data_IF_774151607171
#
_entry.id   IF_774151607171
#
_cell.length_a   1.000
_cell.length_b   1.000
_cell.length_c   1.000
_cell.angle_alpha   90.00
_cell.angle_beta   90.00
_cell.angle_gamma   90.00
#
_symmetry.space_group_name_H-M   'P 1'
#
loop_
_entity.id
_entity.type
_entity.pdbx_description
1 polymer ?
#
# COMPACT_ATOMS: atom_id res chain seq x y z
N UNK A 1 -3.04 14.43 5.48
CA UNK A 1 -4.15 14.11 5.04
C UNK A 1 -4.31 13.00 4.59
N UNK A 2 -4.53 11.67 5.15
CA UNK A 2 -4.95 10.62 4.52
C UNK A 2 -6.05 9.95 3.44
N UNK A 3 -6.03 9.27 2.78
CA UNK A 3 -7.29 9.19 1.77
C UNK A 3 -8.63 9.21 2.90
N UNK A 4 -8.70 8.59 4.16
CA UNK A 4 -9.48 8.61 5.02
C UNK A 4 -10.07 9.83 5.31
N UNK A 5 -8.81 10.25 5.81
CA UNK A 5 -9.34 11.64 6.11
C UNK A 5 -10.00 12.77 5.03
N UNK A 6 -9.56 12.52 3.59
CA UNK A 6 -10.13 13.20 2.92
C UNK A 6 -11.27 12.62 2.47
N UNK A 7 -11.43 11.73 2.09
CA UNK A 7 -13.10 10.44 2.43
C UNK A 7 -13.92 11.54 3.00
N UNK A 8 -13.45 11.47 4.36
CA UNK A 8 -14.71 12.03 5.54
C UNK A 8 -14.65 13.68 5.26
N UNK A 9 -13.51 14.28 4.95
CA UNK A 9 -13.37 15.69 4.57
C UNK A 9 -14.85 15.98 3.38
N UNK A 10 -14.68 15.54 2.51
CA UNK A 10 -15.75 15.76 1.16
C UNK A 10 -16.80 15.38 1.71
N UNK A 11 -17.26 14.00 2.26
CA UNK A 11 -18.36 13.88 3.01
C UNK A 11 -19.22 14.89 3.63
N UNK A 12 -18.19 15.27 4.77
CA UNK A 12 -18.40 16.22 5.72
C UNK A 12 -18.90 17.71 4.75
N UNK A 13 -18.46 18.03 4.51
CA UNK A 13 -18.28 19.24 3.25
C UNK A 13 -19.72 18.90 2.45
N UNK A 14 -20.04 17.88 1.67
CA UNK A 14 -21.04 17.28 0.91
C UNK A 14 -22.08 17.51 1.99
N UNK A 15 -22.38 17.17 3.52
CA UNK A 15 -23.64 17.06 3.80
C UNK A 15 -23.59 18.35 4.42
N UNK A 16 -22.52 19.75 5.18
CA UNK A 16 -22.87 21.08 5.20
C UNK A 16 -23.69 21.53 3.71
N UNK A 17 -23.27 21.02 2.96
CA UNK A 17 -23.73 22.11 1.57
C UNK A 17 -24.98 21.76 1.27
N UNK A 18 -25.64 20.48 1.06
CA UNK A 18 -27.12 19.65 1.21
C UNK A 18 -27.94 19.13 2.67
N UNK A 19 -27.08 19.59 3.12
CA UNK A 19 -27.94 19.27 4.49
C UNK A 19 -28.62 18.32 4.96
N UNK A 20 -27.55 17.12 4.50
CA UNK A 20 -28.25 15.79 4.48
C UNK A 20 -27.20 15.16 5.41
N UNK A 21 -27.29 14.51 6.42
CA UNK A 21 -26.33 13.11 7.10
C UNK A 21 -25.31 12.75 6.25
N UNK A 22 -24.00 13.32 7.00
CA UNK A 22 -23.03 12.75 6.63
C UNK A 22 -22.74 11.28 7.03
N UNK A 23 -23.48 10.49 7.54
CA UNK A 23 -22.43 9.43 7.32
C UNK A 23 -23.55 8.68 6.68
N UNK A 24 -24.94 8.78 6.30
CA UNK A 24 -25.85 8.08 5.58
C UNK A 24 -25.18 8.88 3.56
N UNK A 25 -24.15 9.63 3.55
CA UNK A 25 -23.38 9.65 2.25
C UNK A 25 -22.91 8.41 2.01
N UNK A 26 -23.07 8.53 0.27
CA UNK A 26 -21.42 7.54 -0.30
C UNK A 26 -20.21 7.89 0.17
N UNK A 27 -19.15 7.09 0.44
CA UNK A 27 -17.92 7.29 0.02
C UNK A 27 -17.59 8.14 -1.16
N UNK A 28 -16.94 9.05 -0.86
CA UNK A 28 -16.46 10.49 -1.74
C UNK A 28 -15.48 9.51 -2.61
N UNK A 29 -14.38 8.87 -1.86
CA UNK A 29 -13.69 7.56 -2.93
C UNK A 29 -12.40 8.60 -3.69
N UNK A 30 -11.88 9.51 -3.33
CA UNK A 30 -11.15 10.58 -3.86
C UNK A 30 -9.96 9.94 -4.52
N UNK A 31 -9.60 10.62 -5.65
CA UNK A 31 -9.45 9.69 -6.97
C UNK A 31 -8.03 10.86 -7.09
N UNK A 32 -6.42 10.48 -7.11
CA UNK A 32 -5.14 11.36 -7.20
C UNK A 32 -5.61 11.74 -8.49
N UNK A 33 -5.64 13.07 -9.68
CA UNK A 33 -5.73 13.46 -10.86
C UNK A 33 -4.28 13.60 -11.84
N UNK A 34 -4.48 13.50 -12.68
CA UNK A 34 -3.18 13.80 -13.72
C UNK A 34 -2.54 15.25 -13.24
N UNK A 35 -0.95 15.08 -13.44
CA UNK A 35 -0.48 16.45 -12.93
C UNK A 35 -0.50 17.59 -14.84
N UNK A 36 -1.66 17.37 -15.24
CA UNK A 36 -2.51 18.27 -16.56
C UNK A 36 -3.35 18.67 -16.21
N UNK A 37 -4.34 17.69 -14.54
CA UNK A 37 -5.64 18.74 -14.82
C UNK A 37 -5.43 19.07 -13.44
N UNK A 38 -6.31 20.12 -13.57
CA UNK A 38 -6.09 21.23 -11.78
C UNK A 38 -6.81 19.94 -10.81
N UNK A 39 -6.56 20.83 -9.75
CA UNK A 39 -6.17 19.85 -8.53
C UNK A 39 -5.50 18.59 -8.11
N UNK A 40 -5.26 18.52 -6.85
CA UNK A 40 -4.37 16.89 -6.26
C UNK A 40 -5.45 15.70 -6.62
N UNK A 41 -6.72 15.97 -6.22
CA UNK A 41 -7.43 14.66 -6.03
C UNK A 41 -8.98 15.04 -6.94
N UNK A 42 -9.40 14.60 -7.67
CA UNK A 42 -10.91 14.94 -7.71
C UNK A 42 -12.28 13.48 -7.16
N UNK A 43 -12.94 13.90 -6.93
CA UNK A 43 -14.51 12.94 -6.71
C UNK A 43 -15.41 13.12 -7.50
N UNK A 44 -16.17 12.13 -7.67
CA UNK A 44 -17.65 11.94 -8.42
C UNK A 44 -18.57 11.91 -7.64
N UNK A 45 -18.66 12.19 -6.23
CA UNK A 45 -19.27 12.56 -4.88
C UNK A 45 -20.95 13.18 -5.46
N UNK A 46 -20.52 14.62 -6.23
CA UNK A 46 -22.26 15.14 -6.80
C UNK A 46 -22.63 14.52 -7.66
N UNK A 47 -22.28 13.60 -8.69
CA UNK A 47 -22.96 12.77 -9.54
C UNK A 47 -23.63 11.43 -9.04
N UNK A 48 -22.99 11.00 -7.85
CA UNK A 48 -23.90 10.01 -7.03
C UNK A 48 -24.78 10.30 -5.94
N UNK A 49 -24.97 11.70 -6.20
CA UNK A 49 -26.24 12.46 -5.10
C UNK A 49 -27.05 12.92 -6.08
N UNK A 50 -26.82 13.77 -6.99
CA UNK A 50 -27.68 13.67 -8.20
C UNK A 50 -28.84 13.21 -8.43
N UNK A 51 -29.20 12.75 -8.62
CA UNK A 51 -30.82 11.65 -8.89
C UNK A 51 -31.04 11.81 -7.54
N UNK A 52 -30.36 10.92 -6.11
CA UNK A 52 -31.45 11.12 -5.06
C UNK A 52 -31.68 12.65 -4.30
N UNK A 53 -31.25 13.44 -4.86
CA UNK A 53 -31.45 14.87 -4.39
C UNK A 53 -32.56 15.63 -5.62
N UNK A 54 -32.80 15.01 -6.62
CA UNK A 54 -33.40 15.55 -7.62
C UNK A 54 -32.98 16.90 -8.26
N UNK A 55 -31.55 17.13 -8.39
CA UNK A 55 -30.77 18.40 -8.40
C UNK A 55 -29.39 17.91 -9.61
N UNK A 56 -29.44 19.13 -10.42
CA UNK A 56 -28.34 19.01 -11.50
C UNK A 56 -26.51 18.13 -10.71
N UNK A 57 -26.35 17.66 -11.20
CA UNK A 57 -24.90 17.03 -10.23
C UNK A 57 -23.59 18.51 -10.74
N UNK A 58 -23.88 19.11 -11.22
CA UNK A 58 -23.15 20.65 -11.56
C UNK A 58 -23.53 21.53 -10.52
N UNK A 59 -24.73 21.33 -9.97
CA UNK A 59 -24.86 22.51 -8.98
C UNK A 59 -24.51 21.88 -7.82
N UNK A 60 -24.86 20.98 -7.18
CA UNK A 60 -24.43 20.04 -6.32
C UNK A 60 -22.78 20.21 -5.80
N UNK A 61 -22.04 19.93 -7.19
CA UNK A 61 -20.94 19.88 -7.24
C UNK A 61 -20.44 21.42 -7.00
N UNK A 62 -21.19 22.72 -7.29
CA UNK A 62 -20.97 23.87 -7.04
C UNK A 62 -20.92 24.17 -5.47
N UNK A 63 -21.76 23.67 -5.10
CA UNK A 63 -21.90 23.83 -3.80
C UNK A 63 -21.00 23.04 -2.50
N UNK A 64 -20.39 21.54 -3.47
CA UNK A 64 -19.69 21.40 -2.33
C UNK A 64 -18.32 22.18 -2.69
N UNK A 65 -17.84 22.75 -3.64
CA UNK A 65 -16.94 23.27 -4.05
C UNK A 65 -16.80 24.38 -3.09
N UNK A 66 -17.42 25.45 -3.16
CA UNK A 66 -17.69 26.62 -2.33
C UNK A 66 -18.03 26.38 -0.78
N UNK A 67 -18.32 25.18 -0.21
CA UNK A 67 -18.06 24.74 1.34
C UNK A 67 -16.46 24.18 1.51
N UNK A 68 -16.26 23.50 0.60
CA UNK A 68 -14.51 22.85 0.61
C UNK A 68 -13.63 24.04 0.37
N UNK A 69 -14.07 24.98 0.10
CA UNK A 69 -12.93 26.64 -0.22
C UNK A 69 -12.81 27.51 1.27
N UNK A 70 -13.81 27.13 1.97
CA UNK A 70 -13.94 27.11 3.77
C UNK A 70 -12.82 26.44 4.65
N UNK A 71 -12.88 25.30 3.70
CA UNK A 71 -11.99 24.72 5.05
C UNK A 71 -10.45 24.87 4.94
N UNK A 72 -9.71 24.81 6.29
CA UNK A 72 -8.08 24.93 6.22
C UNK A 72 -7.59 24.25 5.61
N UNK A 73 -7.83 22.78 5.19
CA UNK A 73 -6.85 21.94 4.67
C UNK A 73 -7.21 22.23 2.70
N UNK A 74 -7.94 22.93 2.68
CA UNK A 74 -8.13 23.09 1.04
C UNK A 74 -7.24 24.40 0.37
N UNK A 75 -6.87 24.47 -0.69
CA UNK A 75 -5.89 25.65 -1.17
C UNK A 75 -7.06 25.69 -2.27
N UNK A 76 -7.40 25.14 -3.47
CA UNK A 76 -8.30 25.11 -4.19
C UNK A 76 -9.14 24.11 -4.17
N UNK A 77 -10.83 24.39 -4.68
CA UNK A 77 -11.95 23.03 -5.34
C UNK A 77 -12.15 23.80 -6.39
N UNK A 78 -12.38 23.23 -7.77
CA UNK A 78 -12.98 23.63 -8.87
C UNK A 78 -13.36 22.34 -9.96
N UNK A 79 -15.00 22.36 -10.10
CA UNK A 79 -16.11 22.33 -11.10
C UNK A 79 -15.26 21.94 -12.06
N UNK A 80 -15.29 20.33 -12.96
CA UNK A 80 -14.96 20.49 -13.55
C UNK A 80 -16.10 18.89 -14.44
N UNK A 81 -15.90 19.33 -15.91
CA UNK A 81 -17.22 18.81 -16.81
C UNK A 81 -18.39 18.30 -16.12
N UNK A 82 -19.27 17.15 -16.15
CA UNK A 82 -20.53 16.86 -15.89
C UNK A 82 -20.80 17.01 -14.35
N UNK A 83 -19.89 17.31 -13.52
CA UNK A 83 -20.09 17.70 -11.97
C UNK A 83 -18.79 16.86 -11.16
N UNK A 84 -17.52 16.83 -11.59
CA UNK A 84 -16.35 16.00 -10.38
C UNK A 84 -15.79 17.44 -9.84
N UNK A 85 -15.43 17.34 -8.28
CA UNK A 85 -15.01 18.41 -8.14
C UNK A 85 -13.55 17.87 -7.75
N UNK A 86 -12.61 18.51 -8.05
CA UNK A 86 -11.20 18.70 -7.81
C UNK A 86 -10.98 19.43 -7.04
N UNK A 87 -9.68 19.07 -6.40
CA UNK A 87 -9.80 19.51 -4.81
C UNK A 87 -8.45 19.67 -5.12
N UNK A 88 -7.15 20.71 -4.94
CA UNK A 88 -5.77 20.85 -4.26
C UNK A 88 -5.98 21.24 -2.40
N UNK A 89 -4.63 20.18 -2.31
CA UNK A 89 -4.48 20.33 -0.42
C UNK A 89 -3.81 21.18 -0.21
N UNK A 90 -3.07 22.13 0.78
CA UNK A 90 -2.40 22.74 1.14
C UNK A 90 -0.99 22.19 1.32
N UNK A 91 -0.30 22.41 1.18
CA UNK A 91 1.29 21.67 0.50
C UNK A 91 1.30 20.89 2.09
N UNK A 92 0.88 21.35 3.47
CA UNK A 92 1.30 20.65 4.81
C UNK A 92 0.10 18.73 5.07
N UNK A 93 -0.88 19.68 4.38
CA UNK A 93 -1.93 18.44 4.05
C UNK A 93 -1.52 17.55 3.10
N UNK A 94 -0.82 17.91 2.11
CA UNK A 94 -0.23 16.91 1.49
C UNK A 94 0.56 15.51 1.91
N UNK A 95 1.50 16.53 2.75
CA UNK A 95 2.46 15.80 3.37
C UNK A 95 2.27 14.86 4.57
N UNK A 96 1.35 15.30 5.50
CA UNK A 96 0.64 15.21 6.55
C UNK A 96 0.40 13.61 6.48
N UNK A 97 0.08 12.45 5.64
CA UNK A 97 0.03 11.35 5.43
C UNK A 97 1.15 10.76 5.83
N UNK A 98 2.32 11.06 5.73
CA UNK A 98 3.50 10.07 5.87
C UNK A 98 3.04 9.83 7.46
N UNK A 99 3.26 11.04 8.44
CA UNK A 99 3.16 10.95 9.67
C UNK A 99 2.18 9.73 9.95
N UNK A 100 1.07 9.79 9.46
CA UNK A 100 -0.20 8.58 9.62
C UNK A 100 0.50 7.31 9.16
N UNK A 101 0.95 7.19 8.28
CA UNK A 101 1.54 5.73 7.42
C UNK A 101 2.59 5.43 8.24
N UNK A 102 3.75 6.02 8.68
CA UNK A 102 4.79 5.94 9.61
C UNK A 102 4.24 5.31 11.15
N UNK A 103 3.26 6.17 11.83
CA UNK A 103 2.90 5.49 13.48
C UNK A 103 2.21 3.74 13.10
N UNK A 104 1.18 3.73 12.56
CA UNK A 104 1.00 2.57 12.23
C UNK A 104 0.64 2.05 10.11
N UNK A 105 1.74 1.56 9.96
CA UNK A 105 1.37 1.17 8.21
C UNK A 105 -0.14 0.34 8.28
N UNK A 106 -0.55 -0.68 9.02
CA UNK A 106 -1.27 -1.20 8.62
C UNK A 106 -2.71 -0.80 8.92
N UNK A 107 -2.82 0.28 10.24
CA UNK A 107 -3.88 1.43 10.27
C UNK A 107 -4.24 1.93 9.17
N UNK A 108 -3.09 2.45 8.87
CA UNK A 108 -2.98 3.62 7.68
C UNK A 108 -3.70 2.82 6.44
N UNK A 109 -3.28 1.50 6.09
CA UNK A 109 -3.77 1.02 4.61
C UNK A 109 -5.12 0.50 4.87
N UNK A 110 -5.45 -0.29 5.80
CA UNK A 110 -6.30 -1.26 6.15
C UNK A 110 -7.63 -0.48 7.39
N UNK A 111 -7.19 0.41 8.11
CA UNK A 111 -8.03 1.09 8.94
C UNK A 111 -8.34 0.68 10.35
N UNK A 112 -7.38 -0.36 10.06
CA UNK A 112 -7.54 -0.87 12.11
C UNK A 112 -5.89 -1.56 12.04
N UNK A 113 -5.66 -1.41 13.33
CA UNK A 113 -4.03 -1.86 13.90
C UNK A 113 -3.49 -3.33 12.90
N UNK A 114 -2.67 -4.25 12.88
CA UNK A 114 -2.08 -5.20 12.89
C UNK A 114 -2.69 -6.01 14.18
N UNK A 115 -2.57 -5.53 15.41
CA UNK A 115 -2.68 -6.25 16.75
C UNK A 115 -4.33 -6.17 17.21
N UNK A 116 -4.84 -5.70 16.74
CA UNK A 116 -6.23 -5.70 16.30
C UNK A 116 -7.25 -6.91 15.66
N UNK A 117 -6.46 -6.95 14.57
CA UNK A 117 -6.51 -8.28 13.71
C UNK A 117 -6.00 -9.36 14.12
N UNK A 118 -4.82 -9.46 14.47
CA UNK A 118 -4.25 -10.69 14.54
C UNK A 118 -3.94 -11.49 16.22
N UNK A 119 -4.79 -10.62 16.88
CA UNK A 119 -4.96 -11.27 18.21
C UNK A 119 -6.50 -12.16 18.25
N UNK A 120 -6.05 -12.92 19.52
CA UNK A 120 -7.66 -13.72 19.55
C UNK A 120 -8.12 -14.66 19.14
N UNK A 121 -9.08 -14.71 18.77
CA UNK A 121 -9.41 -16.28 17.78
C UNK A 121 -9.21 -15.35 16.54
N UNK A 122 -9.20 -14.22 16.21
CA UNK A 122 -8.76 -13.98 14.81
C UNK A 122 -7.58 -14.29 14.68
N UNK A 123 -6.13 -14.78 15.04
CA UNK A 123 -4.75 -15.03 15.04
C UNK A 123 -4.81 -15.55 13.65
N UNK A 124 -5.37 -16.95 14.35
CA UNK A 124 -5.49 -18.55 12.92
C UNK A 124 -6.12 -17.68 12.06
N UNK A 125 -6.77 -17.19 11.68
CA UNK A 125 -7.04 -16.78 9.94
C UNK A 125 -5.99 -15.66 9.68
N UNK A 126 -5.28 -15.14 10.23
CA UNK A 126 -3.60 -14.70 10.19
C UNK A 126 -2.21 -15.63 9.85
N UNK A 127 -3.13 -17.20 10.29
CA UNK A 127 -1.65 -17.97 9.72
C UNK A 127 -1.65 -18.15 8.32
N UNK A 128 0.07 -18.46 8.07
CA UNK A 128 0.03 -18.66 6.32
C UNK A 128 0.31 -20.08 6.19
N UNK A 129 -0.64 -19.99 4.75
CA UNK A 129 -0.80 -21.69 4.41
C UNK A 129 0.60 -22.35 4.53
N UNK A 130 1.01 -23.60 4.94
CA UNK A 130 2.30 -24.27 4.29
C UNK A 130 2.25 -24.87 3.04
N UNK A 131 3.01 -24.06 1.89
CA UNK A 131 3.17 -24.33 0.78
C UNK A 131 3.73 -25.44 0.39
N UNK A 132 4.72 -26.01 0.98
CA UNK A 132 5.56 -26.72 0.86
C UNK A 132 5.11 -28.42 1.43
N UNK A 133 3.60 -28.26 2.29
CA UNK A 133 2.86 -29.47 1.75
C UNK A 133 1.86 -29.85 0.22
N UNK A 134 2.17 -28.76 -0.60
CA UNK A 134 0.57 -28.94 -1.18
C UNK A 134 1.83 -29.82 -2.35
N UNK A 135 1.31 -31.02 -2.96
CA UNK A 135 1.78 -31.94 -3.84
C UNK A 135 2.41 -31.27 -4.87
N UNK A 136 1.26 -30.67 -5.43
CA UNK A 136 2.03 -29.78 -6.65
C UNK A 136 1.94 -28.25 -6.45
N UNK A 137 3.18 -27.45 -7.40
CA UNK A 137 2.93 -26.21 -7.43
C UNK A 137 1.79 -25.72 -7.77
N UNK A 138 0.69 -26.10 -8.35
CA UNK A 138 -0.87 -25.65 -8.96
C UNK A 138 -1.53 -25.57 -7.70
N UNK A 139 -1.56 -26.54 -6.88
CA UNK A 139 -2.09 -26.62 -4.88
C UNK A 139 -1.73 -25.53 -4.23
N UNK A 140 0.03 -25.72 -4.15
CA UNK A 140 0.73 -24.14 -3.62
C UNK A 140 -0.03 -23.30 -4.39
N UNK A 141 0.17 -22.34 -5.48
CA UNK A 141 -0.79 -21.65 -5.64
C UNK A 141 -1.87 -21.06 -5.43
N UNK A 142 -2.93 -22.27 -5.83
CA UNK A 142 -3.85 -22.08 -4.90
C UNK A 142 -3.92 -21.80 -3.59
N UNK A 143 -3.44 -22.22 -2.67
CA UNK A 143 -3.46 -22.00 -1.40
C UNK A 143 -2.99 -20.65 -0.83
N UNK A 144 -1.96 -19.58 -2.10
CA UNK A 144 -1.61 -18.39 -1.11
C UNK A 144 -2.16 -17.87 -1.98
N UNK A 145 -3.46 -17.84 -2.91
CA UNK A 145 -4.07 -17.11 -3.13
C UNK A 145 -5.21 -16.86 -2.24
N UNK A 146 -5.65 -18.19 -1.90
CA UNK A 146 -6.98 -18.15 -1.11
C UNK A 146 -6.42 -17.53 0.30
N UNK A 147 -5.12 -17.48 0.54
CA UNK A 147 -4.88 -17.38 2.13
C UNK A 147 -4.61 -15.44 2.32
N UNK A 148 -4.09 -15.15 0.62
CA UNK A 148 -3.76 -14.04 0.63
C UNK A 148 -5.40 -12.97 0.14
N UNK A 149 -6.48 -13.48 -0.19
CA UNK A 149 -7.80 -13.28 -0.59
C UNK A 149 -8.22 -13.49 0.82
N UNK A 150 -8.45 -14.10 2.12
CA UNK A 150 -8.69 -14.32 3.08
C UNK A 150 -8.06 -13.16 4.26
N UNK A 151 -6.66 -12.33 3.61
CA UNK A 151 -6.11 -11.45 4.45
C UNK A 151 -6.53 -10.21 4.03
N UNK A 152 -6.30 -10.20 2.76
CA UNK A 152 -7.14 -8.73 1.79
C UNK A 152 -8.51 -8.45 2.20
N UNK A 153 -9.24 -9.42 2.48
CA UNK A 153 -10.74 -9.41 2.92
C UNK A 153 -10.67 -9.47 4.52
N UNK A 154 -10.17 -9.59 5.47
CA UNK A 154 -10.11 -8.99 6.66
C UNK A 154 -9.61 -7.84 6.97
N UNK A 155 -8.89 -7.58 6.42
CA UNK A 155 -8.17 -6.09 6.36
C UNK A 155 -9.06 -5.32 5.55
N UNK A 156 -9.82 -5.34 4.48
CA UNK A 156 -10.58 -4.77 4.25
C UNK A 156 -11.76 -4.68 4.75
N UNK A 157 -12.35 -5.43 5.79
CA UNK A 157 -13.73 -5.34 6.49
C UNK A 157 -13.70 -4.38 7.82
N UNK A 158 -12.33 -3.92 8.42
CA UNK A 158 -11.97 -2.81 8.80
C UNK A 158 -12.13 -1.51 8.26
N UNK A 159 -12.00 -1.63 6.69
CA UNK A 159 -12.00 -0.59 5.79
C UNK A 159 -13.61 -0.13 5.46
N UNK A 160 -14.25 -0.80 5.78
CA UNK A 160 -15.47 -1.10 4.93
C UNK A 160 -16.88 -1.43 5.65
N UNK A 161 -17.65 -0.78 7.09
CA UNK A 161 -18.94 -0.91 7.17
C UNK A 161 -19.88 -0.76 6.27
N UNK A 162 -19.57 -1.56 5.58
CA UNK A 162 -21.24 -2.40 5.22
C UNK A 162 -20.75 -4.31 4.67
N UNK A 163 -21.84 -4.53 4.52
CA UNK A 163 -21.74 -6.11 3.86
C UNK A 163 -22.61 -6.18 2.77
N UNK A 164 -22.06 -6.39 1.59
CA UNK A 164 -23.00 -6.98 0.44
C UNK A 164 -23.93 -8.28 0.66
N UNK A 165 -25.20 -7.83 0.31
CA UNK A 165 -25.73 -8.31 0.27
C UNK A 165 -26.04 -9.20 -0.81
N UNK A 166 -25.51 -10.57 -0.46
CA UNK A 166 -25.82 -11.72 -2.31
C UNK A 166 -23.72 -12.59 -2.76
N UNK A 167 -23.27 -11.48 -2.19
CA UNK A 167 -21.44 -12.42 -1.93
C UNK A 167 -21.44 -14.17 -1.50
N UNK A 168 -21.78 -14.86 -2.28
CA UNK A 168 -21.97 -16.27 -1.60
C UNK A 168 -20.68 -16.80 -1.12
N UNK A 169 -20.51 -16.99 -0.21
CA UNK A 169 -19.53 -17.72 0.99
C UNK A 169 -19.10 -18.83 -0.40
N UNK A 170 -17.16 -18.44 -0.25
CA UNK A 170 -16.67 -19.71 -1.31
C UNK A 170 -16.88 -21.05 -0.27
N UNK A 171 -16.86 -22.18 -1.09
CA UNK A 171 -17.13 -23.51 -0.26
C UNK A 171 -15.45 -23.40 0.59
N UNK A 172 -15.69 -23.66 2.02
CA UNK A 172 -15.13 -23.98 2.65
C UNK A 172 -14.50 -25.51 2.46
N UNK A 173 -13.58 -25.26 1.90
CA UNK A 173 -12.63 -27.10 1.31
C UNK A 173 -11.27 -27.03 2.10
N UNK A 174 -11.61 -28.71 2.92
CA UNK A 174 -11.08 -29.05 4.02
C UNK A 174 -9.52 -28.61 4.21
N UNK A 175 -9.41 -28.14 5.86
CA UNK A 175 -8.15 -27.85 6.00
C UNK A 175 -7.00 -29.07 5.76
N UNK A 176 -6.02 -29.01 5.34
CA UNK A 176 -4.78 -29.07 6.06
C UNK A 176 -3.53 -28.94 7.10
N UNK A 177 -4.02 -29.10 8.17
CA UNK A 177 -3.26 -29.48 9.23
C UNK A 177 -2.14 -27.78 9.54
N UNK A 178 -2.62 -27.59 10.80
CA UNK A 178 -2.21 -27.25 11.63
C UNK A 178 -1.46 -25.24 11.77
N UNK A 179 -1.62 -24.16 12.25
CA UNK A 179 -1.67 -22.78 11.89
C UNK A 179 0.07 -22.89 12.08
N UNK A 180 1.05 -22.43 10.94
CA UNK A 180 2.44 -21.88 11.11
C UNK A 180 1.85 -20.46 11.75
N UNK A 181 3.51 -20.30 12.45
CA UNK A 181 3.26 -18.97 13.26
C UNK A 181 3.07 -17.68 12.63
N UNK A 182 2.40 -16.66 12.98
CA UNK A 182 2.10 -15.11 13.14
C UNK A 182 3.17 -15.14 11.80
N UNK A 183 2.81 -14.22 10.87
CA UNK A 183 4.57 -13.47 10.30
C UNK A 183 5.13 -12.54 10.94
N UNK A 184 6.20 -13.58 11.45
CA UNK A 184 7.28 -12.81 12.19
C UNK A 184 8.11 -12.19 11.04
N UNK A 185 9.33 -11.70 12.23
CA UNK A 185 10.44 -10.43 11.59
C UNK A 185 11.55 -11.71 10.99
N UNK A 186 11.26 -11.87 9.53
CA UNK A 186 11.83 -12.82 8.63
C UNK A 186 13.22 -12.22 8.11
N UNK A 187 14.20 -13.27 8.62
CA UNK A 187 15.61 -12.67 7.69
C UNK A 187 15.30 -12.53 5.95
N UNK A 188 16.34 -12.23 5.23
CA UNK A 188 16.24 -12.73 4.25
C UNK A 188 16.14 -13.72 3.25
N UNK A 189 16.79 -14.91 3.98
CA UNK A 189 16.85 -16.16 3.80
C UNK A 189 15.78 -17.04 3.99
N UNK A 190 14.86 -17.45 3.14
CA UNK A 190 13.81 -18.76 3.65
C UNK A 190 14.41 -20.12 4.01
N UNK A 191 13.63 -20.58 5.03
CA UNK A 191 14.28 -21.69 5.42
C UNK A 191 14.47 -22.99 4.53
N UNK A 192 13.36 -22.96 3.51
CA UNK A 192 13.52 -24.41 2.66
C UNK A 192 14.42 -23.73 1.72
N UNK A 193 14.83 -22.92 1.73
CA UNK A 193 16.30 -22.24 0.27
C UNK A 193 17.29 -23.38 0.45
N UNK A 194 17.32 -23.83 -0.44
CA UNK A 194 18.35 -24.83 -0.80
C UNK A 194 18.32 -26.34 -0.21
N UNK A 195 17.05 -26.80 0.59
CA UNK A 195 16.91 -28.04 0.91
C UNK A 195 16.67 -28.98 0.12
N UNK A 196 17.52 -30.14 0.55
CA UNK A 196 17.65 -31.06 -0.99
C UNK A 196 16.85 -32.16 -0.93
N UNK A 197 16.27 -32.65 0.40
CA UNK A 197 15.48 -33.46 0.44
C UNK A 197 13.98 -33.28 0.68
N UNK A 198 13.05 -33.41 -0.52
CA UNK A 198 11.91 -32.55 -0.71
C UNK A 198 11.05 -33.43 -1.20
N UNK A 199 10.21 -34.01 -0.13
CA UNK A 199 9.34 -34.86 -1.12
C UNK A 199 8.28 -34.20 -2.24
N UNK A 200 7.43 -33.13 -1.84
CA UNK A 200 6.63 -32.59 -3.02
C UNK A 200 7.08 -31.88 -4.02
N UNK A 201 6.14 -31.53 -5.46
CA UNK A 201 6.83 -30.51 -6.22
C UNK A 201 6.90 -29.17 -5.87
N UNK A 202 5.63 -28.63 -5.21
CA UNK A 202 5.96 -27.28 -4.46
C UNK A 202 7.21 -26.93 -3.55
N UNK A 203 7.74 -28.24 -2.81
CA UNK A 203 8.67 -27.94 -1.92
C UNK A 203 9.73 -28.03 -2.90
N UNK A 204 10.03 -28.59 -3.86
CA UNK A 204 11.22 -28.30 -4.38
C UNK A 204 11.24 -26.95 -5.31
N UNK A 205 10.49 -26.35 -5.75
CA UNK A 205 9.58 -25.00 -6.49
C UNK A 205 10.80 -24.02 -4.78
N UNK A 206 10.14 -24.09 -3.98
CA UNK A 206 10.65 -23.48 -2.72
C UNK A 206 11.86 -23.22 -2.09
N UNK A 207 12.65 -24.53 -2.45
CA UNK A 207 13.99 -24.74 -2.19
C UNK A 207 14.78 -23.58 -3.38
N UNK A 208 14.32 -23.62 -4.37
CA UNK A 208 14.86 -22.87 -5.35
C UNK A 208 14.61 -21.47 -5.29
N UNK A 209 13.04 -21.01 -5.41
CA UNK A 209 12.68 -19.07 -5.14
C UNK A 209 12.56 -19.12 -4.13
N UNK A 210 12.39 -19.92 -2.99
CA UNK A 210 11.92 -18.99 -1.53
C UNK A 210 10.57 -18.73 -1.32
N UNK A 211 9.69 -19.51 -0.17
CA UNK A 211 8.79 -19.64 -0.10
C UNK A 211 8.02 -17.89 -0.51
N UNK A 212 8.93 -16.87 -0.25
CA UNK A 212 8.49 -14.97 -0.60
C UNK A 212 8.36 -14.53 -2.20
N UNK A 213 9.51 -15.11 -2.77
CA UNK A 213 9.11 -15.15 -4.48
C UNK A 213 7.90 -16.22 -4.59
N UNK A 214 7.80 -17.31 -4.59
CA UNK A 214 6.79 -18.23 -4.82
C UNK A 214 5.38 -17.57 -4.47
N UNK A 215 5.13 -17.08 -3.54
CA UNK A 215 3.58 -16.39 -2.59
C UNK A 215 3.14 -14.78 -3.64
N UNK A 216 4.71 -14.45 -4.04
CA UNK A 216 4.41 -13.18 -4.77
C UNK A 216 4.31 -13.56 -6.18
N UNK A 217 5.19 -14.64 -7.13
CA UNK A 217 4.65 -15.06 -8.00
C UNK A 217 3.27 -15.70 -8.43
N UNK A 218 2.75 -16.34 -7.22
CA UNK A 218 1.75 -16.92 -7.43
C UNK A 218 0.31 -16.05 -6.88
N UNK A 219 0.22 -14.62 -6.48
CA UNK A 219 -0.34 -13.89 -6.32
C UNK A 219 -0.59 -12.65 -7.80
N UNK A 220 1.07 -12.08 -8.22
CA UNK A 220 0.93 -11.39 -8.99
C UNK A 220 0.42 -12.14 -10.48
N UNK A 221 0.28 -13.51 -10.72
CA UNK A 221 -0.60 -13.47 -12.12
C UNK A 221 -1.85 -13.33 -12.29
N UNK A 222 -2.68 -13.10 -13.02
CA UNK A 222 -3.86 -12.25 -13.48
C UNK A 222 -4.72 -13.62 -13.32
N UNK A 223 -4.73 -14.84 -14.31
CA UNK A 223 -5.37 -15.65 -14.64
C UNK A 223 -5.44 -16.48 -13.22
N UNK A 224 -6.77 -17.44 -13.06
CA UNK A 224 -6.71 -18.58 -12.51
C UNK A 224 -5.84 -19.70 -12.68
N UNK A 225 -5.84 -20.04 -13.71
CA UNK A 225 -5.11 -20.97 -14.34
C UNK A 225 -4.49 -20.48 -15.80
N UNK A 226 -3.09 -20.14 -15.39
CA UNK A 226 -2.23 -19.58 -16.19
C UNK A 226 -2.07 -20.99 -17.79
N UNK A 227 -1.68 -20.08 -18.36
CA UNK A 227 -1.26 -21.24 -19.54
C UNK A 227 0.15 -21.66 -19.65
N UNK A 228 0.37 -22.71 -19.90
CA UNK A 228 2.29 -23.33 -20.08
C UNK A 228 3.00 -22.39 -20.65
N UNK A 229 3.72 -21.86 -20.03
CA UNK A 229 4.97 -20.49 -20.76
C UNK A 229 4.32 -19.57 -20.47
N UNK A 230 3.04 -18.82 -19.90
CA UNK A 230 2.61 -17.83 -19.57
C UNK A 230 3.88 -17.16 -18.91
N UNK A 231 4.11 -15.88 -18.57
CA UNK A 231 4.90 -14.91 -18.53
C UNK A 231 3.69 -13.92 -17.58
N UNK A 232 4.34 -13.11 -16.06
CA UNK A 232 3.90 -12.03 -15.99
C UNK A 232 4.65 -10.80 -15.73
N UNK A 233 5.72 -10.90 -16.60
CA UNK A 233 6.90 -10.29 -16.72
C UNK A 233 8.02 -11.05 -17.50
N UNK A 234 9.09 -10.06 -18.21
CA UNK A 234 10.04 -10.43 -18.81
C UNK A 234 10.54 -11.53 -17.67
N UNK A 235 11.16 -13.11 -18.19
CA UNK A 235 11.82 -13.29 -17.45
C UNK A 235 10.77 -14.19 -15.99
N UNK A 236 9.86 -13.70 -15.59
CA UNK A 236 9.17 -13.99 -14.55
C UNK A 236 7.80 -14.99 -15.30
N UNK A 237 8.02 -16.12 -15.23
CA UNK A 237 7.20 -17.04 -15.49
C UNK A 237 5.71 -17.02 -14.72
N UNK A 238 4.76 -16.72 -14.77
CA UNK A 238 3.55 -17.13 -13.82
C UNK A 238 3.00 -18.35 -12.71
N UNK A 239 3.57 -19.58 -13.31
CA UNK A 239 3.45 -20.61 -12.40
C UNK A 239 5.39 -21.24 -12.52
N UNK A 240 5.73 -20.78 -11.97
CA UNK A 240 7.51 -21.34 -11.75
C UNK A 240 7.58 -22.88 -11.65
N UNK A 241 8.29 -23.39 -11.69
CA UNK A 241 8.71 -24.36 -11.90
C UNK A 241 10.37 -24.67 -10.75
N UNK A 242 10.49 -26.20 -10.38
CA UNK A 242 11.94 -26.13 -10.01
C UNK A 242 13.00 -25.90 -10.78
N UNK A 243 12.45 -26.59 -12.15
CA UNK A 243 13.56 -27.10 -13.35
C UNK A 243 13.45 -25.49 -14.07
N UNK A 244 12.29 -24.53 -13.87
CA UNK A 244 12.01 -23.35 -14.68
C UNK A 244 11.70 -22.45 -13.69
N UNK A 245 12.34 -22.05 -12.58
CA UNK A 245 12.22 -21.12 -11.78
C UNK A 245 12.11 -19.23 -12.28
N UNK A 246 12.67 -19.28 -13.47
CA UNK A 246 12.87 -17.60 -14.23
C UNK A 246 13.50 -17.11 -13.52
N UNK A 247 13.59 -15.71 -13.20
CA UNK A 247 13.77 -14.53 -12.67
C UNK A 247 13.41 -14.93 -10.96
N UNK A 248 12.63 -15.62 -10.58
CA UNK A 248 12.78 -15.39 -9.26
C UNK A 248 13.23 -16.33 -8.47
N UNK A 249 14.27 -16.98 -9.06
CA UNK A 249 15.17 -17.65 -7.82
C UNK A 249 16.52 -16.53 -7.69
N UNK A 250 16.13 -15.29 -8.22
CA UNK A 250 17.46 -14.46 -8.18
C UNK A 250 17.21 -13.53 -7.19
N UNK A 251 18.42 -13.28 -6.13
CA UNK A 251 18.43 -11.93 -5.63
C UNK A 251 18.95 -10.67 -6.20
N UNK A 252 17.88 -9.93 -6.98
CA UNK A 252 18.07 -8.78 -8.09
C UNK A 252 16.72 -8.14 -8.34
N UNK A 253 16.89 -6.71 -8.80
CA UNK A 253 15.91 -5.96 -9.07
C UNK A 253 14.40 -6.33 -10.17
N UNK A 254 15.77 -7.92 -10.70
CA UNK A 254 13.81 -8.19 -11.75
C UNK A 254 13.71 -9.50 -11.02
N UNK A 255 13.38 -9.59 -9.73
CA UNK A 255 12.75 -10.68 -8.77
C UNK A 255 11.59 -9.44 -8.22
N UNK A 256 10.46 -9.16 -8.33
CA UNK A 256 9.36 -7.89 -7.73
C UNK A 256 10.01 -8.87 -5.96
N UNK A 257 9.73 -9.83 -5.75
CA UNK A 257 9.51 -10.26 -4.16
C UNK A 257 10.66 -9.79 -3.44
N UNK A 258 12.13 -9.78 -4.07
CA UNK A 258 13.27 -9.33 -3.94
C UNK A 258 13.35 -7.87 -3.68
N UNK A 259 12.91 -6.76 -4.78
CA UNK A 259 12.72 -5.68 -4.65
C UNK A 259 11.69 -5.00 -3.67
N UNK A 260 10.53 -5.36 -3.69
CA UNK A 260 9.70 -4.98 -2.52
C UNK A 260 10.27 -5.45 -1.12
N UNK A 261 10.21 -6.31 -1.20
CA UNK A 261 11.38 -6.67 0.62
C UNK A 261 12.65 -5.90 0.60
N UNK A 262 13.46 -5.85 -0.28
CA UNK A 262 14.48 -4.82 -0.37
C UNK A 262 14.54 -3.46 -0.02
N UNK A 263 13.31 -2.75 -0.71
CA UNK A 263 12.68 -1.28 -0.43
C UNK A 263 12.35 -1.30 0.92
N UNK A 264 11.79 -2.34 1.85
CA UNK A 264 11.61 -2.26 3.36
C UNK A 264 12.68 -2.10 4.20
N UNK A 265 13.58 -3.38 3.72
CA UNK A 265 14.46 -4.03 4.55
C UNK A 265 15.54 -2.42 4.51
N UNK A 266 15.75 -1.61 3.56
CA UNK A 266 16.85 -0.91 3.71
C UNK A 266 16.04 0.75 4.42
N UNK A 267 14.49 1.05 4.16
CA UNK A 267 13.85 1.73 4.75
C UNK A 267 14.38 1.73 6.56
N UNK A 268 13.84 0.46 6.69
CA UNK A 268 14.40 0.14 8.21
C UNK A 268 15.96 0.34 8.71
N UNK A 269 16.66 -0.46 7.77
CA UNK A 269 17.98 0.12 7.81
C UNK A 269 18.60 1.59 8.17
N UNK A 270 17.73 1.98 7.20
CA UNK A 270 17.76 3.55 7.29
C UNK A 270 17.95 4.14 8.45
N UNK A 271 16.58 4.35 9.39
CA UNK A 271 16.10 4.37 10.27
C UNK A 271 16.68 3.53 11.23
N UNK A 272 17.64 2.57 11.82
CA UNK A 272 17.52 1.69 12.93
C UNK A 272 19.50 1.97 12.70
N UNK A 273 19.91 1.89 11.86
CA UNK A 273 21.44 1.80 11.78
C UNK A 273 22.24 3.05 11.43
N UNK A 274 21.61 3.89 10.01
CA UNK A 274 22.57 4.71 9.30
C UNK A 274 21.97 5.80 10.09
N UNK A 275 20.48 6.79 10.05
CA UNK A 275 20.38 7.36 11.02
C UNK A 275 20.85 8.12 12.79
N UNK A 276 21.11 6.93 13.79
CA UNK A 276 21.74 6.87 15.01
C UNK A 276 22.99 6.97 14.84
N UNK A 277 23.64 6.28 13.69
CA UNK A 277 24.91 6.37 13.47
C UNK A 277 25.54 7.51 12.55
N UNK A 278 24.71 8.05 12.49
CA UNK A 278 25.37 9.86 11.55
C UNK A 278 24.56 11.15 12.20
N UNK A 279 24.08 10.84 13.65
CA UNK A 279 23.47 11.67 14.60
C UNK A 279 22.14 12.54 13.72
N UNK A 280 21.80 12.07 12.89
CA UNK A 280 20.59 12.49 12.28
C UNK A 280 18.67 12.02 13.43
N UNK A 281 18.61 13.62 13.17
CA UNK A 281 17.13 13.30 13.63
C UNK A 281 16.58 12.16 13.71
N UNK A 282 15.33 12.22 14.70
CA UNK A 282 14.73 10.75 14.43
C UNK A 282 13.40 11.05 13.57
N UNK A 283 13.24 10.28 12.99
CA UNK A 283 11.56 9.96 12.63
C UNK A 283 10.17 10.16 13.39
N UNK A 284 9.98 11.32 13.66
CA UNK A 284 9.05 11.82 14.86
C UNK A 284 8.57 12.51 14.39
N UNK A 285 7.19 12.57 15.22
CA UNK A 285 6.16 13.76 15.42
C UNK A 285 6.34 15.07 16.34
N UNK A 286 5.88 15.91 16.23
CA UNK A 286 5.18 16.58 15.12
C UNK A 286 6.04 16.28 13.84
N UNK A 287 5.35 15.69 12.80
CA UNK A 287 6.58 15.74 11.25
C UNK A 287 6.37 17.42 11.19
N UNK A 288 7.97 17.60 10.17
CA UNK A 288 8.16 19.30 10.36
C UNK A 288 7.12 19.64 9.00
N UNK A 289 6.83 20.19 9.09
CA UNK A 289 5.56 21.26 7.82
C UNK A 289 6.40 22.60 7.56
N UNK A 290 7.26 22.92 7.57
CA UNK A 290 8.08 24.07 7.13
C UNK A 290 8.09 24.23 5.80
N UNK A 291 8.42 25.20 5.03
CA UNK A 291 8.45 25.68 4.06
C UNK A 291 9.19 24.62 2.68
N UNK A 292 10.60 24.61 3.71
CA UNK A 292 11.49 23.51 2.96
C UNK A 292 11.38 22.75 2.92
N UNK A 293 10.38 21.69 3.81
CA UNK A 293 10.11 20.28 3.84
C UNK A 293 8.95 20.12 2.51
N UNK A 294 7.94 21.17 2.59
CA UNK A 294 7.47 21.48 1.39
C UNK A 294 7.74 21.09 -0.13
N UNK A 295 8.69 22.54 -0.14
CA UNK A 295 9.46 22.22 -1.27
C UNK A 295 10.41 20.78 -1.47
N UNK A 296 11.04 20.27 -0.47
CA UNK A 296 11.06 19.18 -1.00
C UNK A 296 10.33 17.79 -1.06
N UNK A 297 9.30 17.41 -0.93
CA UNK A 297 8.07 16.46 -0.71
C UNK A 297 7.63 16.70 -1.68
N UNK A 298 7.55 17.81 -2.45
CA UNK A 298 6.87 18.57 -3.49
C UNK A 298 7.50 18.31 -5.15
N UNK A 299 8.97 18.06 -4.82
CA UNK A 299 9.64 17.41 -5.57
C UNK A 299 9.50 16.45 -6.52
N UNK A 300 9.19 16.17 -7.85
CA UNK A 300 8.74 15.45 -8.72
C UNK A 300 8.72 13.41 -7.96
N UNK A 301 10.00 13.46 -7.11
CA UNK A 301 10.20 11.99 -7.24
C UNK A 301 9.23 11.71 -6.02
N UNK A 302 9.43 12.95 -4.83
CA UNK A 302 9.08 13.01 -4.13
C UNK A 302 7.52 12.74 -3.91
N UNK A 303 6.55 14.15 -4.90
CA UNK A 303 5.50 13.84 -4.71
C UNK A 303 4.49 12.37 -5.94
N UNK A 304 5.75 11.71 -6.42
CA UNK A 304 5.42 10.06 -7.10
C UNK A 304 5.08 9.16 -5.67
N UNK A 305 6.46 9.45 -4.60
CA UNK A 305 6.30 8.38 -3.73
C UNK A 305 4.72 8.56 -2.56
N UNK A 306 4.53 10.21 -2.48
CA UNK A 306 3.61 10.79 -1.44
C UNK A 306 2.19 10.20 -2.41
N UNK A 307 2.12 10.29 -3.81
CA UNK A 307 1.55 10.05 -4.18
C UNK A 307 1.12 8.45 -3.74
N UNK A 308 1.82 7.63 -3.97
CA UNK A 308 1.71 6.14 -4.63
C UNK A 308 1.28 5.63 -2.76
N UNK A 309 1.97 6.44 -1.74
CA UNK A 309 1.32 6.08 -0.40
C UNK A 309 -0.08 6.53 -0.20
N UNK A 310 -0.88 7.64 -1.35
CA UNK A 310 -2.06 7.96 -0.84
C UNK A 310 -3.00 7.02 -2.03
N UNK A 311 -2.52 6.83 -2.50
CA UNK A 311 -3.03 5.15 -3.61
C UNK A 311 -3.49 3.65 -2.94
N UNK A 312 -2.57 3.52 -1.78
CA UNK A 312 -2.61 2.56 -1.04
C UNK A 312 -4.08 2.15 -0.62
N UNK A 313 -4.59 2.77 0.13
CA UNK A 313 -6.38 2.26 1.14
C UNK A 313 -7.20 1.92 -0.25
N UNK A 314 -6.73 3.11 -1.29
CA UNK A 314 -8.18 2.58 -1.91
C UNK A 314 -7.96 1.44 -3.30
N UNK A 315 -6.31 1.48 -3.21
CA UNK A 315 -6.11 -0.01 -3.97
C UNK A 315 -6.59 -1.28 -3.26
N UNK A 316 -6.05 -1.23 -2.25
CA UNK A 316 -6.57 -2.42 -1.17
C UNK A 316 -8.04 -2.82 -1.19
N UNK A 317 -8.85 -1.79 -0.95
CA UNK A 317 -10.46 -1.70 -0.66
C UNK A 317 -10.80 -2.44 -2.12
N UNK A 318 -9.82 -2.20 -3.60
CA UNK A 318 -10.07 -2.68 -4.78
C UNK A 318 -9.71 -4.05 -5.00
N UNK A 319 -8.63 -4.61 -4.55
CA UNK A 319 -8.38 -5.85 -4.48
C UNK A 319 -9.53 -7.01 -3.58
N UNK A 320 -9.55 -6.03 -2.54
CA UNK A 320 -10.66 -7.05 -1.63
C UNK A 320 -12.10 -6.59 -2.41
N UNK A 321 -12.57 -5.93 -2.58
CA UNK A 321 -14.23 -5.94 -3.72
C UNK A 321 -13.74 -7.06 -4.69
N UNK A 322 -13.12 -7.02 -5.66
CA UNK A 322 -12.47 -7.74 -6.45
C UNK A 322 -12.07 -9.19 -6.46
N UNK A 323 -11.42 -9.64 -5.44
CA UNK A 323 -11.29 -10.75 -4.68
C UNK A 323 -9.64 -11.48 -5.48
N UNK A 324 -9.19 -9.76 -5.80
CA UNK A 324 -8.28 -10.29 -7.03
C UNK A 324 -6.72 -9.31 -5.89
N UNK A 325 -6.04 -10.74 -5.38
CA UNK A 325 -4.56 -10.26 -4.82
C UNK A 325 -3.27 -9.44 -5.76
N UNK A 326 -3.40 -9.68 -6.87
CA UNK A 326 -2.31 -9.21 -7.87
C UNK A 326 -2.45 -7.42 -8.17
N UNK A 327 -3.96 -7.45 -7.79
CA UNK A 327 -3.79 -5.15 -7.59
C UNK A 327 -3.21 -4.88 -6.40
N UNK A 328 -3.02 -5.64 -5.29
CA UNK A 328 -2.15 -5.32 -4.12
C UNK A 328 -0.56 -5.76 -4.81
N UNK A 329 -0.30 -6.86 -5.16
CA UNK A 329 1.17 -7.01 -5.83
C UNK A 329 1.67 -5.76 -6.11
N UNK A 330 0.90 -5.46 -7.76
CA UNK A 330 1.12 -4.57 -8.30
C UNK A 330 1.68 -3.00 -7.63
N UNK A 331 0.76 -2.56 -6.85
CA UNK A 331 0.94 -1.46 -5.98
C UNK A 331 1.61 -1.52 -5.43
N UNK A 332 2.36 -2.84 -4.54
CA UNK A 332 3.77 -2.79 -3.95
C UNK A 332 4.66 -2.58 -4.77
N UNK A 333 4.64 -3.74 -5.77
CA UNK A 333 5.74 -3.33 -7.06
C UNK A 333 6.04 -1.67 -7.16
N UNK A 334 4.87 -0.97 -7.57
CA UNK A 334 5.25 0.57 -7.54
C UNK A 334 5.19 1.66 -6.48
N UNK A 335 5.03 1.06 -5.72
CA UNK A 335 5.37 1.82 -4.42
C UNK A 335 6.82 1.30 -4.03
N UNK A 336 7.54 0.43 -4.13
CA UNK A 336 8.80 0.18 -3.59
C UNK A 336 9.85 1.02 -5.02
N UNK A 337 9.26 0.94 -6.26
CA UNK A 337 9.39 1.56 -7.28
C UNK A 337 9.98 3.18 -7.17
N UNK A 338 8.74 3.51 -6.64
CA UNK A 338 8.77 4.70 -6.28
C UNK A 338 10.00 5.58 -5.50
N UNK A 339 9.60 4.63 -3.80
CA UNK A 339 11.10 4.78 -3.16
C UNK A 339 11.77 4.62 -3.88
N UNK A 340 12.46 4.08 -4.93
CA UNK A 340 14.01 3.92 -5.12
C UNK A 340 14.27 5.18 -5.83
N UNK A 341 13.51 5.36 -6.46
CA UNK A 341 13.23 6.54 -7.66
C UNK A 341 13.52 7.71 -6.94
N UNK A 342 12.57 7.91 -5.60
CA UNK A 342 12.98 9.12 -4.70
C UNK A 342 14.07 9.05 -3.96
N UNK A 343 14.54 8.02 -3.24
CA UNK A 343 15.62 7.69 -2.59
C UNK A 343 17.27 8.59 -3.40
N UNK A 344 17.27 7.90 -4.60
CA UNK A 344 18.23 8.30 -5.22
C UNK A 344 18.79 9.77 -5.73
N UNK A 345 17.03 10.39 -5.82
CA UNK A 345 17.08 11.85 -5.81
C UNK A 345 17.39 12.84 -4.76
N UNK A 346 17.48 12.00 -4.11
CA UNK A 346 17.67 13.10 -2.61
C UNK A 346 18.67 12.73 -1.36
N UNK A 347 19.54 11.40 -1.57
CA UNK A 347 20.12 11.20 -0.62
C UNK A 347 19.88 11.26 0.43
N UNK A 348 19.16 10.46 0.97
CA UNK A 348 18.45 10.38 2.06
C UNK A 348 19.60 10.34 3.65
N UNK A 349 20.43 10.04 3.16
CA UNK A 349 21.46 9.55 4.30
C UNK A 349 22.70 10.69 4.24
N UNK A 350 23.34 11.10 2.55
CA UNK A 350 24.45 12.14 3.42
C UNK A 350 24.07 13.39 2.49
N UNK A 351 22.75 13.55 2.00
CA UNK A 351 21.92 15.14 2.15
C UNK A 351 23.23 16.37 1.35
N UNK A 352 23.24 15.84 0.16
CA UNK A 352 23.70 17.16 -0.49
C UNK A 352 22.97 17.58 -1.38
N UNK A 353 21.77 17.60 -0.96
CA UNK A 353 20.36 18.27 -1.68
C UNK A 353 19.90 19.41 -0.97
N UNK A 354 21.26 20.68 -0.66
CA UNK A 354 20.70 21.76 -0.02
C UNK A 354 21.81 22.57 -0.51
N UNK A 355 21.35 23.60 -1.73
CA UNK A 355 22.05 24.62 -1.81
C UNK A 355 23.17 25.20 -0.66
N UNK A 356 24.33 25.67 -0.88
CA UNK A 356 24.97 26.49 0.54
C UNK A 356 24.45 27.01 1.48
N UNK A 357 23.28 28.17 1.23
CA UNK A 357 22.47 28.87 1.86
C UNK A 357 21.28 28.22 3.00
N UNK A 358 20.61 27.17 2.97
CA UNK A 358 20.21 26.77 4.34
C UNK A 358 20.51 26.64 5.46
N UNK A 359 20.04 27.32 6.62
CA UNK A 359 20.28 27.15 7.65
C UNK A 359 20.36 25.47 8.33
N UNK A 360 21.39 25.51 8.99
CA UNK A 360 21.09 23.99 9.80
C UNK A 360 20.27 23.49 10.17
N UNK A 361 19.01 23.67 10.92
CA UNK A 361 17.93 23.60 11.46
C UNK A 361 16.67 23.25 10.61
N UNK A 362 16.93 23.97 8.98
CA UNK A 362 16.08 23.72 8.19
C UNK A 362 16.52 22.58 7.09
N UNK A 363 17.96 22.16 7.44
CA UNK A 363 18.48 20.87 7.10
C UNK A 363 18.18 20.02 7.72
N UNK A 364 18.38 19.96 9.50
CA UNK A 364 17.84 19.08 10.04
C UNK A 364 16.29 18.69 9.55
N UNK A 365 15.12 19.97 9.64
CA UNK A 365 13.30 19.05 9.26
C UNK A 365 13.56 18.83 7.84
N UNK A 366 13.96 19.11 6.94
CA UNK A 366 14.17 18.13 5.88
C UNK A 366 14.93 16.87 5.66
N UNK A 367 15.69 16.42 6.76
CA UNK A 367 16.33 15.14 6.82
C UNK A 367 15.27 13.93 7.83
N UNK A 368 14.69 15.28 8.71
CA UNK A 368 13.67 14.63 9.80
C UNK A 368 12.62 14.26 8.78
N UNK A 369 12.13 15.10 7.81
CA UNK A 369 10.68 14.30 7.07
C UNK A 369 11.39 13.67 5.89
N UNK A 370 12.74 13.23 5.91
CA UNK A 370 12.87 12.07 4.73
C UNK A 370 12.84 10.87 5.54
N UNK A 371 13.31 11.14 6.36
CA UNK A 371 13.50 10.08 7.82
C UNK A 371 11.60 9.30 7.81
N UNK A 372 10.69 10.32 8.10
CA UNK A 372 9.32 10.40 8.20
C UNK A 372 9.03 9.28 7.07
N UNK A 373 9.20 9.60 5.90
CA UNK A 373 9.16 8.94 4.64
C UNK A 373 9.62 7.59 4.13
N UNK A 374 10.54 7.15 5.17
CA UNK A 374 10.95 5.88 5.02
C UNK A 374 10.58 5.33 6.24
N UNK A 375 10.32 5.44 7.14
CA UNK A 375 8.83 4.97 7.82
C UNK A 375 7.73 5.15 7.39
N UNK A 376 7.21 5.58 7.00
CA UNK A 376 5.84 5.62 6.09
C UNK A 376 6.04 3.90 5.20
N UNK A 377 6.92 4.55 4.15
CA UNK A 377 7.34 3.21 3.30
C UNK A 377 7.49 2.00 3.88
N UNK A 378 8.20 1.91 4.47
CA UNK A 378 8.63 0.52 5.70
C UNK A 378 7.39 0.27 6.27
N UNK A 379 6.68 1.26 6.78
CA UNK A 379 5.25 0.67 7.75
C UNK A 379 3.98 0.23 6.26
N UNK A 380 3.81 0.83 5.49
CA UNK A 380 2.70 0.17 4.33
C UNK A 380 3.67 -1.25 3.45
N UNK A 381 4.79 -0.99 3.14
CA UNK A 381 5.54 -2.57 2.79
C UNK A 381 4.86 -3.43 3.80
N UNK A 382 5.87 -2.93 4.76
CA UNK A 382 5.41 -4.41 6.36
C UNK A 382 3.93 -4.88 5.66
N UNK A 383 3.20 -3.80 5.44
CA UNK A 383 1.30 -3.72 5.83
C UNK A 383 1.36 -4.61 4.21
N UNK A 384 1.29 -4.21 3.40
CA UNK A 384 1.27 -4.98 2.52
C UNK A 384 1.64 -6.74 2.19
N UNK A 385 2.92 -6.75 2.32
CA UNK A 385 3.53 -8.16 2.46
C UNK A 385 3.13 -8.85 3.20
N UNK A 386 2.23 -8.63 4.67
CA UNK A 386 1.79 -9.23 5.54
C UNK A 386 0.43 -9.86 4.76
N UNK A 387 -0.24 -9.02 4.25
CA UNK A 387 -1.59 -9.17 3.79
C UNK A 387 -0.99 -10.45 2.29
N UNK A 388 -0.43 -10.54 1.73
CA UNK A 388 0.13 -11.68 0.76
C UNK A 388 0.79 -12.78 1.09
N UNK A 389 1.25 -12.89 2.56
CA UNK A 389 1.47 -13.78 3.41
C UNK A 389 3.00 -13.73 3.58
N UNK A 390 3.59 -12.39 2.86
CA UNK A 390 5.37 -12.96 2.56
C UNK A 390 5.91 -12.31 4.27
N UNK A 391 7.13 -12.25 4.36
CA UNK A 391 7.33 -11.48 5.84
C UNK A 391 8.42 -10.61 4.72
N UNK A 392 8.17 -9.28 5.80
CA UNK A 392 9.21 -8.43 5.74
C UNK A 392 10.49 -7.92 6.45
N UNK A 393 11.62 -7.96 5.74
CA UNK A 393 12.98 -8.16 6.40
C UNK A 393 13.42 -7.03 7.07
N UNK A 394 14.27 -7.15 7.86
CA UNK A 394 14.47 -5.98 9.23
C UNK A 394 15.67 -5.47 8.61
N UNK A 395 16.79 -5.98 8.59
CA UNK A 395 17.97 -5.46 7.57
C UNK A 395 18.25 -6.14 6.32
N UNK A 396 19.24 -5.36 6.05
CA UNK A 396 19.79 -5.66 4.65
C UNK A 396 20.82 -7.01 4.39
#
# INVERSE_FOLDING_TARGET
>A
MTPRRLDALLRAACAAATGLDADGLPAADPRRVPPERPGDYATALPMRLAGPLGRPARDVAADLAAELRTRPHVTAAVVDGPGFVNVSLTAVSRVSLLAAAAEDGMAYLAGAPLAEMTTGPAAAAWAASALDRAETVAAARDWARADARRRIALAAAGVSAAPRPGASPCPARRDPAAPVAAVGEGGWRDPLFGAVDVATEAARLLAVTGEASARVAFCRSLPERPRPGEETGPGLPALPTADAPGLWARHGGGNPAFAVRYAHAHARTTLEVWAPALGLPPAGHPFPAGPDVVADLSAPPAAALVGALFDGPGTLATAARRSEPHILVRYLEGLAAAYHEWRESCDVVLGESGGATASDDARGEVTAARLGACAAVAGVLRAGLSLIGVAAPTRL
#
